data_IF_644211802926
#
_entry.id   IF_644211802926
#
_cell.length_a   1.000
_cell.length_b   1.000
_cell.length_c   1.000
_cell.angle_alpha   90.00
_cell.angle_beta   90.00
_cell.angle_gamma   90.00
#
_symmetry.space_group_name_H-M   'P 1'
#
loop_
_entity.id
_entity.type
_entity.pdbx_description
1 polymer ?
#
# COMPACT_ATOMS: atom_id res chain seq x y z
N UNK A 1 -4.67 -21.11 17.91
CA UNK A 1 -4.32 -19.44 17.25
C UNK A 1 -4.12 -19.22 15.71
N UNK A 2 -4.86 -18.26 15.85
CA UNK A 2 -5.63 -17.59 14.43
C UNK A 2 -4.18 -17.25 13.36
N UNK A 3 -4.01 -17.97 12.60
CA UNK A 3 -3.22 -18.08 11.39
C UNK A 3 -3.05 -16.25 10.88
N UNK A 4 -1.75 -15.71 10.94
CA UNK A 4 -1.48 -14.73 10.48
C UNK A 4 -2.07 -14.04 8.61
N UNK A 5 -2.90 -15.32 8.03
CA UNK A 5 -3.58 -15.05 6.95
C UNK A 5 -4.92 -14.82 7.10
N UNK A 6 -5.61 -15.68 8.06
CA UNK A 6 -6.99 -15.45 8.96
C UNK A 6 -7.24 -13.88 8.93
N UNK A 7 -6.02 -13.48 10.47
CA UNK A 7 -6.15 -11.91 10.40
C UNK A 7 -6.28 -11.06 9.03
N UNK A 8 -5.81 -11.62 8.01
CA UNK A 8 -5.46 -10.87 7.25
C UNK A 8 -6.95 -10.53 6.23
N UNK A 9 -7.15 -11.77 6.12
CA UNK A 9 -8.24 -11.90 5.59
C UNK A 9 -10.00 -11.42 6.19
N UNK A 10 -9.87 -11.80 7.59
CA UNK A 10 -10.74 -10.93 8.65
C UNK A 10 -10.65 -9.19 8.17
N UNK A 11 -9.65 -9.08 8.17
CA UNK A 11 -9.34 -7.15 8.22
C UNK A 11 -9.39 -6.81 6.68
N UNK A 12 -9.60 -8.06 5.61
CA UNK A 12 -10.30 -7.60 4.31
C UNK A 12 -11.64 -7.70 4.51
N UNK A 13 -12.56 -8.29 4.72
CA UNK A 13 -13.39 -8.59 5.21
C UNK A 13 -14.18 -7.09 6.18
N UNK A 14 -13.40 -6.61 7.05
CA UNK A 14 -13.91 -5.40 7.88
C UNK A 14 -14.14 -4.25 7.10
N UNK A 15 -14.53 -3.60 6.33
CA UNK A 15 -14.50 -2.05 5.90
C UNK A 15 -13.67 -1.03 6.56
N UNK A 16 -13.95 -1.06 7.93
CA UNK A 16 -12.94 -0.18 9.13
C UNK A 16 -11.42 -0.71 8.90
N UNK A 17 -11.16 -2.11 8.88
CA UNK A 17 -9.84 -2.09 9.42
C UNK A 17 -9.13 -2.22 7.60
N UNK A 18 -9.90 -2.68 6.69
CA UNK A 18 -9.23 -2.31 5.48
C UNK A 18 -9.57 -0.84 5.45
N UNK A 19 -9.88 -0.19 5.12
CA UNK A 19 -9.90 1.57 4.83
C UNK A 19 -8.63 1.45 6.00
N UNK A 20 -8.67 1.26 7.30
CA UNK A 20 -7.20 1.94 7.80
C UNK A 20 -6.29 0.94 7.38
N UNK A 21 -6.00 0.06 6.70
CA UNK A 21 -4.51 -0.62 5.94
C UNK A 21 -4.39 0.34 5.16
N UNK A 22 -5.09 0.41 4.03
CA UNK A 22 -5.08 1.07 2.97
C UNK A 22 -4.95 3.13 2.99
N UNK A 23 -5.47 3.39 4.18
CA UNK A 23 -5.00 4.27 4.53
C UNK A 23 -3.29 5.45 5.34
N UNK A 24 -3.42 3.88 5.55
CA UNK A 24 -1.87 3.54 6.43
C UNK A 24 -0.87 3.56 4.94
N UNK A 25 -0.99 2.89 4.43
CA UNK A 25 -0.60 2.61 2.95
C UNK A 25 0.32 4.27 2.23
N UNK A 26 -0.86 4.61 1.82
CA UNK A 26 -1.14 5.66 1.08
C UNK A 26 -0.83 7.32 2.00
N UNK A 27 -1.14 7.22 2.87
CA UNK A 27 -0.22 8.10 4.25
C UNK A 27 1.24 8.02 4.02
N UNK A 28 1.52 6.65 4.48
CA UNK A 28 3.23 6.71 3.82
C UNK A 28 4.45 6.69 2.32
N UNK A 29 3.50 6.05 1.86
CA UNK A 29 3.44 6.99 0.49
C UNK A 29 3.92 7.74 0.07
N UNK A 30 3.08 8.61 0.94
CA UNK A 30 2.89 10.15 0.31
C UNK A 30 3.94 11.19 0.89
N UNK A 31 3.98 10.23 2.40
CA UNK A 31 5.11 11.19 3.34
C UNK A 31 6.95 10.92 2.55
N UNK A 32 6.34 9.69 2.51
CA UNK A 32 7.81 8.39 1.37
C UNK A 32 8.59 9.87 0.36
N UNK A 33 7.53 10.44 -0.68
CA UNK A 33 7.42 10.69 -1.87
C UNK A 33 7.63 12.39 -1.45
N UNK A 34 6.87 12.72 -0.38
CA UNK A 34 7.37 14.05 0.02
C UNK A 34 8.47 14.59 0.46
N UNK A 35 8.72 12.86 1.18
CA UNK A 35 10.37 13.56 1.77
C UNK A 35 11.19 13.02 0.67
N UNK A 36 11.04 12.44 -0.51
CA UNK A 36 11.73 12.58 -1.91
C UNK A 36 12.12 13.79 -2.06
N UNK A 37 10.88 14.15 -2.73
CA UNK A 37 10.52 15.37 -3.28
C UNK A 37 11.74 16.30 -2.45
N UNK A 38 11.75 16.62 -1.41
CA UNK A 38 12.85 17.54 -0.45
C UNK A 38 14.03 17.12 -0.61
N UNK A 39 15.05 16.13 -0.69
CA UNK A 39 15.92 15.60 -0.66
C UNK A 39 16.82 16.69 -1.19
N UNK A 40 16.65 17.36 -2.55
CA UNK A 40 17.50 18.73 -3.11
C UNK A 40 17.73 19.65 -2.15
N UNK A 41 16.95 20.51 -1.06
CA UNK A 41 16.97 21.16 -0.36
C UNK A 41 17.66 20.41 1.19
N UNK A 42 18.32 19.57 1.20
CA UNK A 42 18.49 18.68 1.64
C UNK A 42 20.27 18.83 2.10
N UNK A 43 20.46 19.24 1.37
CA UNK A 43 22.13 19.60 0.83
C UNK A 43 22.86 18.31 1.03
N UNK A 44 24.42 18.33 1.47
CA UNK A 44 25.22 16.96 1.16
C UNK A 44 25.20 16.64 3.09
N UNK A 45 26.15 15.32 2.79
CA UNK A 45 26.31 14.79 4.08
C UNK A 45 25.45 13.82 4.97
N UNK A 46 25.69 13.59 6.40
CA UNK A 46 24.72 13.05 6.78
C UNK A 46 23.40 13.02 6.77
N UNK A 47 22.77 14.17 7.25
CA UNK A 47 21.37 14.67 6.88
C UNK A 47 20.61 14.35 5.52
N UNK A 48 21.64 14.31 4.53
CA UNK A 48 21.11 13.59 3.07
C UNK A 48 20.81 12.10 3.20
N UNK A 49 21.75 11.37 3.69
CA UNK A 49 21.73 9.91 3.93
C UNK A 49 20.50 9.71 4.79
N UNK A 50 20.36 10.02 5.81
CA UNK A 50 19.69 10.06 7.04
C UNK A 50 17.94 10.07 6.08
N UNK A 51 17.16 11.68 5.68
CA UNK A 51 16.39 11.45 4.84
C UNK A 51 16.04 10.46 3.29
N UNK A 52 16.99 10.22 2.95
CA UNK A 52 17.08 9.28 1.53
C UNK A 52 16.74 8.07 2.39
N UNK A 53 17.19 7.65 3.27
CA UNK A 53 17.07 6.63 4.27
C UNK A 53 14.88 6.26 4.72
N UNK A 54 14.73 7.37 5.02
CA UNK A 54 13.41 7.83 5.88
C UNK A 54 12.75 7.66 4.56
N UNK A 55 12.90 8.18 3.34
CA UNK A 55 12.01 8.85 2.29
C UNK A 55 11.58 7.04 1.21
N UNK A 56 13.16 6.40 1.13
CA UNK A 56 12.91 5.16 0.53
C UNK A 56 12.08 3.60 1.63
N UNK A 57 12.51 4.03 2.79
CA UNK A 57 11.56 3.05 3.82
C UNK A 57 9.91 3.39 3.70
N UNK A 58 9.82 4.79 4.37
CA UNK A 58 8.18 5.49 3.86
C UNK A 58 7.68 5.00 2.73
N UNK A 59 9.02 4.44 1.57
CA UNK A 59 7.81 4.62 0.18
C UNK A 59 7.55 3.22 0.11
N UNK A 60 8.53 2.47 0.85
CA UNK A 60 8.81 0.95 0.79
C UNK A 60 7.42 0.19 1.40
N UNK A 61 7.17 1.02 2.56
CA UNK A 61 6.04 0.77 3.47
C UNK A 61 4.80 1.25 2.93
N UNK A 62 4.17 2.22 1.82
CA UNK A 62 3.29 2.85 1.75
C UNK A 62 2.89 1.60 0.71
N UNK A 63 4.00 1.35 -0.73
CA UNK A 63 3.83 0.38 -1.45
C UNK A 63 3.04 -0.79 -1.28
N UNK A 64 3.69 -1.49 -0.13
CA UNK A 64 3.59 -2.78 0.56
C UNK A 64 1.66 -2.57 1.07
N UNK A 65 1.43 -2.12 1.67
CA UNK A 65 0.29 -1.86 2.47
C UNK A 65 -0.66 -1.28 1.69
N UNK A 66 -0.59 -0.73 0.45
CA UNK A 66 -1.41 -0.56 -0.49
C UNK A 66 -1.64 -1.63 -1.27
N UNK A 67 -0.55 -2.06 -1.46
CA UNK A 67 -0.89 -3.52 -2.54
C UNK A 67 -1.30 -4.55 -1.56
N UNK A 68 -1.20 -5.32 -0.58
CA UNK A 68 -2.11 -5.55 0.49
C UNK A 68 -3.18 -5.84 0.22
N UNK A 69 -3.71 -3.85 0.32
CA UNK A 69 -4.99 -3.42 0.52
C UNK A 69 -5.91 -3.86 -0.84
N UNK A 70 -5.55 -3.30 -1.74
CA UNK A 70 -5.46 -4.05 -2.84
C UNK A 70 -6.03 -5.22 -3.77
N UNK A 71 -5.13 -6.66 -2.98
CA UNK A 71 -4.82 -7.93 -3.20
C UNK A 71 -6.59 -8.30 -1.96
N UNK A 72 -6.06 -7.78 -0.96
CA UNK A 72 -7.68 -7.96 -0.06
C UNK A 72 -8.83 -7.38 -0.45
N UNK A 73 -9.37 -6.64 -0.66
CA UNK A 73 -10.14 -6.25 -1.50
C UNK A 73 -10.82 -7.25 -3.14
N UNK A 74 -9.60 -7.60 -3.67
CA UNK A 74 -10.14 -8.34 -4.49
C UNK A 74 -10.25 -9.96 -4.31
N UNK A 75 -9.77 -10.27 -3.04
CA UNK A 75 -9.80 -11.55 -2.56
C UNK A 75 -11.16 -11.58 -1.64
N UNK A 76 -11.37 -10.65 -1.21
CA UNK A 76 -12.51 -10.67 0.09
C UNK A 76 -14.29 -10.51 -0.46
N UNK A 77 -13.98 -9.37 -1.81
CA UNK A 77 -14.99 -9.35 -2.78
C UNK A 77 -15.72 -10.40 -3.14
N UNK A 78 -17.37 -10.54 -2.73
CA UNK A 78 -17.96 -11.55 -2.76
C UNK A 78 -19.31 -11.45 -3.79
N UNK A 79 -20.01 -12.47 -4.18
CA UNK A 79 -20.63 -12.89 -5.38
C UNK A 79 -20.18 -13.06 -6.44
N UNK A 80 -21.05 -13.85 -7.32
CA UNK A 80 -21.03 -13.87 -8.88
C UNK A 80 -21.25 -13.01 -9.91
N UNK A 81 -21.88 -11.93 -9.64
CA UNK A 81 -21.95 -10.67 -10.90
C UNK A 81 -20.74 -10.52 -11.62
N UNK A 82 -21.30 -10.37 -12.82
CA UNK A 82 -20.20 -9.61 -13.76
C UNK A 82 -19.26 -8.65 -13.00
N UNK A 83 -20.08 -7.73 -12.51
CA UNK A 83 -19.60 -6.24 -11.77
C UNK A 83 -18.59 -6.56 -10.52
N UNK A 84 -18.79 -7.87 -9.88
CA UNK A 84 -17.57 -8.09 -9.09
C UNK A 84 -16.23 -8.93 -9.47
N UNK A 85 -16.97 -9.39 -10.55
CA UNK A 85 -15.70 -9.91 -11.63
C UNK A 85 -14.68 -8.87 -11.82
N UNK A 86 -15.49 -7.47 -12.57
CA UNK A 86 -14.64 -6.75 -12.98
C UNK A 86 -13.54 -5.74 -12.02
N UNK A 87 -14.48 -5.69 -10.96
CA UNK A 87 -13.96 -5.03 -9.53
C UNK A 87 -12.54 -5.97 -9.15
N UNK A 88 -13.16 -7.21 -8.84
CA UNK A 88 -11.68 -7.78 -8.61
C UNK A 88 -10.32 -8.24 -9.51
N UNK A 89 -10.60 -7.95 -10.61
CA UNK A 89 -9.81 -7.75 -12.48
C UNK A 89 -9.06 -6.42 -11.68
N UNK A 90 -9.99 -5.33 -11.63
CA UNK A 90 -9.47 -3.73 -11.38
C UNK A 90 -8.53 -3.75 -10.45
N UNK A 91 -8.74 -4.07 -9.56
CA UNK A 91 -7.96 -4.39 -8.54
C UNK A 91 -6.83 -4.78 -8.22
N UNK A 92 -6.62 -6.15 -8.89
CA UNK A 92 -5.55 -6.48 -9.39
C UNK A 92 -4.60 -6.04 -10.13
N UNK A 93 -5.12 -5.34 -11.31
CA UNK A 93 -3.97 -4.58 -12.15
C UNK A 93 -4.08 -3.18 -11.23
N UNK A 94 -4.62 -2.49 -10.29
CA UNK A 94 -4.30 -1.51 -9.65
C UNK A 94 -2.80 -1.83 -8.91
N UNK A 95 -2.77 -3.17 -7.91
CA UNK A 95 -1.82 -4.04 -7.43
C UNK A 95 -0.22 -3.83 -8.44
N UNK A 96 -0.48 -4.93 -9.17
CA UNK A 96 0.36 -4.64 -10.32
C UNK A 96 0.91 -3.67 -10.21
N UNK A 97 0.31 -2.56 -10.59
CA UNK A 97 0.71 -1.31 -11.60
C UNK A 97 1.51 -0.61 -10.08
N UNK A 98 0.93 -0.70 -8.31
CA UNK A 98 1.26 -0.21 -7.73
C UNK A 98 3.18 -0.87 -7.35
N UNK A 99 3.06 -2.24 -7.62
CA UNK A 99 4.24 -3.01 -7.52
C UNK A 99 5.08 -2.84 -8.34
N UNK A 100 5.06 -2.42 -9.73
CA UNK A 100 5.84 -2.31 -10.83
C UNK A 100 6.32 -0.42 -11.13
N UNK A 101 5.43 0.50 -10.92
CA UNK A 101 5.68 2.14 -11.15
C UNK A 101 6.06 2.59 -10.03
N UNK A 102 5.74 1.58 -8.57
CA UNK A 102 6.23 2.41 -7.02
C UNK A 102 6.98 1.81 -6.47
N UNK A 103 7.64 1.01 -6.68
CA UNK A 103 9.07 0.49 -6.37
C UNK A 103 10.29 0.85 -6.96
#
# INVERSE_FOLDING_TARGET
MTGFGEKLWDMGQSPGQHLSVLVVGLVSLLTGRLATAMLPAVGSGGALAAMTMVALVLSGIGVFFVALALFLGAYTASGDSWTTTVWRIAQLLAAVLVLVFLI
#
